data_IF_888744749586
#
_entry.id   IF_888744749586
#
_cell.length_a   1.000
_cell.length_b   1.000
_cell.length_c   1.000
_cell.angle_alpha   90.00
_cell.angle_beta   90.00
_cell.angle_gamma   90.00
#
_symmetry.space_group_name_H-M   'P 1'
#
loop_
_entity.id
_entity.type
_entity.pdbx_description
1 polymer ?
#
# COMPACT_ATOMS: atom_id res chain seq x y z
N UNK A 1 6.96 -7.87 25.36
CA UNK A 1 6.45 -7.54 24.44
C UNK A 1 4.69 -7.88 24.45
N UNK A 2 4.07 -7.57 23.60
CA UNK A 2 2.74 -7.38 23.90
C UNK A 2 2.09 -6.12 24.79
N UNK A 3 2.43 -5.06 24.53
CA UNK A 3 1.24 -3.87 25.46
C UNK A 3 0.63 -2.87 24.69
N UNK A 4 0.86 -3.06 23.46
CA UNK A 4 -0.20 -2.25 22.20
C UNK A 4 -1.25 -2.67 22.26
N UNK A 5 -1.84 -4.19 22.67
CA UNK A 5 -2.96 -4.95 22.86
C UNK A 5 -3.78 -4.53 23.89
N UNK A 6 -3.48 -4.11 24.90
CA UNK A 6 -4.43 -3.71 26.16
C UNK A 6 -4.99 -2.11 25.70
N UNK A 7 -4.70 -1.45 25.66
CA UNK A 7 -4.74 -0.10 25.15
C UNK A 7 -5.95 -0.14 24.46
N UNK A 8 -6.30 -0.58 23.07
CA UNK A 8 -7.39 -0.89 22.40
C UNK A 8 -8.55 -1.23 23.04
N UNK A 9 -8.38 -2.29 23.94
CA UNK A 9 -9.94 -2.96 24.47
C UNK A 9 -9.96 -1.82 25.82
N UNK A 10 -9.15 -1.45 26.42
CA UNK A 10 -9.43 -0.47 27.32
C UNK A 10 -10.01 0.76 27.01
N UNK A 11 -9.75 1.15 26.08
CA UNK A 11 -10.18 2.69 25.15
C UNK A 11 -11.61 2.51 24.74
N UNK A 12 -11.99 1.11 24.33
CA UNK A 12 -13.28 0.19 23.79
C UNK A 12 -14.41 0.29 25.05
N UNK A 13 -13.67 -0.51 25.96
CA UNK A 13 -14.46 -0.92 27.50
C UNK A 13 -15.08 1.02 27.98
N UNK A 14 -14.08 1.68 27.86
CA UNK A 14 -14.20 3.12 28.17
C UNK A 14 -15.42 4.01 27.77
N UNK A 15 -15.59 3.38 26.50
CA UNK A 15 -17.14 3.66 25.33
C UNK A 15 -17.95 3.29 25.37
N UNK A 16 -18.57 1.99 26.34
CA UNK A 16 -19.39 1.64 26.67
C UNK A 16 -20.40 1.85 27.69
N UNK A 17 -19.83 2.87 28.54
CA UNK A 17 -20.52 2.95 29.57
C UNK A 17 -21.18 4.68 29.51
N UNK A 18 -22.45 5.00 29.42
CA UNK A 18 -23.31 6.10 29.86
C UNK A 18 -22.82 7.16 29.88
N UNK A 19 -21.73 7.37 29.32
CA UNK A 19 -20.83 9.22 29.27
C UNK A 19 -20.34 9.39 28.38
N UNK A 20 -20.17 10.42 27.45
CA UNK A 20 -20.92 11.76 27.23
C UNK A 20 -20.64 12.22 25.69
N UNK A 21 -20.90 13.16 25.31
CA UNK A 21 -20.86 13.79 24.06
C UNK A 21 -20.44 14.53 24.33
N UNK A 22 -19.77 14.89 25.80
CA UNK A 22 -18.88 15.70 26.06
C UNK A 22 -17.34 14.87 26.69
N UNK A 23 -17.16 13.53 26.55
CA UNK A 23 -16.30 12.83 26.57
C UNK A 23 -15.36 13.45 25.03
N UNK A 24 -16.45 12.69 24.14
CA UNK A 24 -15.90 13.17 22.74
C UNK A 24 -15.29 14.78 22.22
N UNK A 25 -16.64 15.47 23.28
CA UNK A 25 -15.92 16.61 23.29
C UNK A 25 -14.55 17.31 23.75
N UNK A 26 -13.91 16.68 25.18
CA UNK A 26 -12.70 16.29 25.36
C UNK A 26 -11.71 15.92 24.68
N UNK A 27 -12.02 14.90 23.96
CA UNK A 27 -11.27 14.09 23.00
C UNK A 27 -11.10 15.42 22.04
N UNK A 28 -11.97 15.74 20.95
CA UNK A 28 -11.58 16.58 20.34
C UNK A 28 -10.72 17.98 20.59
N UNK A 29 -10.70 18.22 22.07
CA UNK A 29 -9.55 19.27 22.98
C UNK A 29 -8.40 18.86 22.04
N UNK A 30 -8.19 17.10 22.63
CA UNK A 30 -6.99 16.70 22.34
C UNK A 30 -6.36 16.55 21.41
N UNK A 31 -7.25 16.75 20.28
CA UNK A 31 -6.89 17.04 18.63
C UNK A 31 -6.39 18.74 18.27
N UNK A 32 -6.62 18.99 19.06
CA UNK A 32 -6.52 20.70 19.23
C UNK A 32 -5.00 21.20 19.95
N UNK A 33 -4.27 20.35 20.34
CA UNK A 33 -2.87 20.64 20.95
C UNK A 33 -1.71 20.99 20.15
N UNK A 34 -1.37 22.42 19.94
CA UNK A 34 -0.70 22.96 18.58
C UNK A 34 0.43 21.84 18.25
N UNK A 35 1.20 21.39 19.52
CA UNK A 35 2.12 20.23 19.53
C UNK A 35 2.18 19.13 18.72
N UNK A 36 0.99 18.31 18.88
CA UNK A 36 0.44 17.25 18.72
C UNK A 36 0.20 17.19 17.24
N UNK A 37 -0.34 18.43 16.86
CA UNK A 37 -0.25 19.00 15.50
C UNK A 37 0.97 18.71 14.42
N UNK A 38 1.84 19.60 15.07
CA UNK A 38 3.61 19.69 14.54
C UNK A 38 4.14 18.54 14.93
N UNK A 39 4.12 17.57 16.09
CA UNK A 39 4.34 15.89 16.00
C UNK A 39 3.60 15.27 14.63
N UNK A 40 2.73 15.31 14.57
CA UNK A 40 1.36 14.99 13.80
C UNK A 40 2.27 15.26 11.85
N UNK A 41 2.35 16.33 11.48
CA UNK A 41 3.12 16.72 10.57
C UNK A 41 4.34 16.83 10.28
N UNK A 42 5.05 16.49 11.16
CA UNK A 42 6.69 16.11 11.14
C UNK A 42 6.85 14.68 10.93
N UNK A 43 5.67 13.76 11.63
CA UNK A 43 5.76 12.51 11.44
C UNK A 43 5.63 12.06 10.07
N UNK A 44 4.13 12.42 9.59
CA UNK A 44 3.91 12.76 8.18
C UNK A 44 4.78 13.52 7.06
N UNK A 45 5.60 14.46 7.62
CA UNK A 45 6.35 14.64 6.34
C UNK A 45 7.69 14.01 5.98
N UNK A 46 8.11 13.15 7.69
CA UNK A 46 8.73 12.22 7.67
C UNK A 46 8.56 10.73 6.32
N UNK A 47 7.33 10.33 6.94
CA UNK A 47 6.73 9.46 5.92
C UNK A 47 6.60 9.43 4.47
N UNK A 48 6.32 11.04 4.16
CA UNK A 48 6.46 10.82 2.66
C UNK A 48 7.48 11.31 2.19
N UNK A 49 8.60 11.51 3.14
CA UNK A 49 10.45 11.31 2.95
C UNK A 49 10.66 10.50 2.15
N UNK A 50 10.23 9.74 2.99
CA UNK A 50 10.66 8.23 2.79
C UNK A 50 10.00 7.66 1.94
N UNK A 51 8.64 7.55 1.53
CA UNK A 51 7.67 7.62 0.67
C UNK A 51 8.56 8.03 -0.92
N UNK A 52 9.15 9.21 -1.15
CA UNK A 52 9.68 9.71 -2.26
C UNK A 52 10.39 9.45 -2.55
N UNK A 53 11.60 9.16 -1.37
CA UNK A 53 12.79 8.50 -1.35
C UNK A 53 12.53 6.93 -2.75
N UNK A 54 12.05 6.04 -1.70
CA UNK A 54 11.96 4.87 -2.22
C UNK A 54 11.24 4.86 -4.05
N UNK A 55 10.45 6.08 -4.38
CA UNK A 55 10.09 6.40 -5.74
C UNK A 55 10.93 6.25 -6.74
N UNK A 56 12.05 7.82 -6.10
CA UNK A 56 12.98 7.97 -6.84
C UNK A 56 13.95 7.11 -6.92
N UNK A 57 13.84 6.05 -5.65
CA UNK A 57 14.91 5.09 -5.98
C UNK A 57 14.47 3.49 -6.85
N UNK A 58 12.81 3.51 -7.34
CA UNK A 58 12.69 2.69 -7.89
C UNK A 58 12.55 3.49 -9.54
N UNK A 59 12.22 4.91 -9.82
CA UNK A 59 12.71 5.11 -10.94
C UNK A 59 13.94 4.79 -11.88
N UNK A 60 14.99 5.15 -10.74
CA UNK A 60 16.25 5.27 -11.24
C UNK A 60 16.87 3.58 -11.50
N UNK A 61 16.30 2.49 -10.58
CA UNK A 61 16.30 1.20 -11.09
C UNK A 61 15.31 0.97 -13.00
N UNK A 62 13.74 1.47 -12.39
CA UNK A 62 12.82 0.99 -13.47
C UNK A 62 13.44 2.36 -15.41
N UNK A 63 13.75 3.24 -14.96
CA UNK A 63 14.74 4.10 -16.10
C UNK A 63 15.57 3.49 -16.88
N UNK A 64 16.13 2.65 -16.36
CA UNK A 64 17.26 1.71 -17.09
C UNK A 64 16.42 0.49 -18.22
N UNK A 65 17.12 0.46 -19.02
CA UNK A 65 16.83 -0.75 -20.45
C UNK A 65 16.63 -1.52 -19.97
N UNK A 66 17.67 -2.37 -19.05
CA UNK A 66 17.64 -3.67 -18.00
C UNK A 66 16.30 -3.61 -17.04
N UNK A 67 15.80 -2.67 -16.20
CA UNK A 67 14.92 -2.56 -15.50
C UNK A 67 13.53 -2.07 -16.00
N UNK A 68 13.66 -1.52 -17.17
CA UNK A 68 12.15 -1.48 -17.81
C UNK A 68 11.93 -2.82 -18.79
N UNK A 69 12.91 -4.42 -19.18
CA UNK A 69 12.83 -5.45 -19.24
C UNK A 69 11.99 -5.83 -18.06
N UNK A 70 12.52 -5.97 -16.99
CA UNK A 70 12.07 -6.71 -15.83
C UNK A 70 10.91 -6.28 -15.43
N UNK A 71 10.12 -4.85 -15.69
CA UNK A 71 8.94 -4.30 -15.56
C UNK A 71 8.01 -4.72 -16.34
N UNK A 72 8.74 -5.05 -17.67
CA UNK A 72 7.76 -5.71 -18.88
C UNK A 72 7.38 -6.88 -18.86
N UNK A 73 8.17 -7.47 -17.94
CA UNK A 73 8.35 -9.06 -17.98
C UNK A 73 7.23 -9.37 -16.47
N UNK A 74 7.32 -8.31 -15.62
CA UNK A 74 5.98 -8.21 -14.45
C UNK A 74 5.07 -8.35 -14.90
N UNK A 75 4.88 -7.40 -15.82
CA UNK A 75 3.34 -6.58 -16.17
C UNK A 75 2.68 -7.90 -16.98
N UNK A 76 3.29 -8.23 -18.05
CA UNK A 76 2.83 -9.47 -18.89
C UNK A 76 2.63 -10.41 -18.32
N UNK A 77 3.27 -11.48 -17.18
CA UNK A 77 3.33 -12.14 -16.22
C UNK A 77 2.22 -11.97 -15.06
N UNK A 78 1.40 -10.79 -14.69
CA UNK A 78 1.00 -10.40 -13.80
C UNK A 78 -0.53 -9.79 -14.54
N UNK A 79 -0.33 -8.51 -14.77
CA UNK A 79 -1.76 -7.92 -15.36
C UNK A 79 -2.25 -8.21 -17.01
N UNK A 80 -1.58 -8.91 -18.17
CA UNK A 80 -1.42 -9.14 -19.16
C UNK A 80 -1.81 -10.77 -19.21
N UNK A 81 -1.93 -11.53 -18.25
CA UNK A 81 -1.59 -12.90 -18.62
C UNK A 81 -3.05 -13.72 -18.62
N UNK A 82 -3.41 -14.23 -19.73
CA UNK A 82 -4.99 -15.01 -20.26
C UNK A 82 -5.70 -15.30 -18.58
N UNK A 83 -7.33 -15.19 -18.69
CA UNK A 83 -8.08 -15.47 -17.93
C UNK A 83 -8.05 -17.49 -17.82
N UNK A 84 -7.29 -17.40 -16.54
CA UNK A 84 -7.48 -18.93 -16.02
C UNK A 84 -9.05 -19.54 -15.53
N UNK A 85 -9.50 -20.40 -16.17
CA UNK A 85 -10.85 -20.83 -15.27
C UNK A 85 -10.24 -22.27 -14.60
N UNK A 86 -9.61 -22.21 -13.43
CA UNK A 86 -9.29 -22.58 -12.63
C UNK A 86 -9.99 -24.05 -12.11
N UNK A 87 -11.60 -23.34 -12.40
CA UNK A 87 -12.53 -24.63 -12.08
C UNK A 87 -12.37 -25.79 -13.02
N UNK A 88 -12.04 -25.71 -14.65
CA UNK A 88 -11.33 -26.70 -15.44
C UNK A 88 -10.56 -27.28 -15.66
N UNK A 89 -9.09 -26.84 -14.04
CA UNK A 89 -8.27 -27.35 -13.82
C UNK A 89 -8.17 -29.05 -12.98
N UNK A 90 -9.42 -29.02 -12.37
CA UNK A 90 -9.81 -30.17 -11.65
C UNK A 90 -9.34 -29.91 -10.07
N UNK A 91 -8.87 -28.55 -9.73
CA UNK A 91 -9.01 -28.55 -8.58
C UNK A 91 -10.39 -28.17 -8.06
N UNK A 92 -10.14 -28.25 -6.26
CA UNK A 92 -11.52 -28.01 -5.46
C UNK A 92 -11.29 -27.26 -5.05
N UNK A 93 -12.70 -26.85 -4.65
CA UNK A 93 -13.30 -25.37 -4.62
C UNK A 93 -12.58 -24.57 -3.71
N UNK A 94 -11.45 -24.71 -2.75
CA UNK A 94 -10.29 -24.47 -1.77
C UNK A 94 -9.32 -23.98 -2.56
N UNK A 95 -9.07 -24.91 -3.43
CA UNK A 95 -7.74 -24.83 -4.22
C UNK A 95 -8.04 -23.57 -5.48
N UNK A 96 -9.08 -23.60 -6.23
CA UNK A 96 -9.36 -22.48 -6.80
C UNK A 96 -9.41 -20.91 -6.08
N UNK A 97 -9.86 -21.11 -5.03
CA UNK A 97 -10.39 -19.77 -3.92
C UNK A 97 -8.37 -19.35 -3.73
N UNK A 98 -7.84 -19.65 -3.15
CA UNK A 98 -6.34 -19.77 -3.29
C UNK A 98 -5.57 -19.19 -4.24
N UNK A 99 -5.90 -19.87 -5.40
CA UNK A 99 -5.22 -19.31 -6.78
C UNK A 99 -5.19 -18.26 -6.96
N UNK A 100 -6.59 -18.24 -7.48
CA UNK A 100 -7.07 -16.80 -7.79
C UNK A 100 -6.75 -15.59 -6.57
N UNK A 101 -7.05 -15.69 -5.44
CA UNK A 101 -6.01 -14.70 -4.47
C UNK A 101 -4.85 -14.44 -4.83
N UNK A 102 -4.48 -15.78 -5.09
CA UNK A 102 -2.52 -15.21 -4.93
C UNK A 102 -2.29 -14.86 -6.32
N UNK A 103 -3.16 -14.58 -7.48
CA UNK A 103 -3.11 -13.57 -8.71
C UNK A 103 -3.13 -12.74 -8.35
N UNK A 104 -4.58 -12.18 -7.39
CA UNK A 104 -5.37 -10.43 -7.18
C UNK A 104 -4.02 -10.00 -6.34
N UNK A 105 -3.06 -11.24 -5.23
CA UNK A 105 -2.28 -10.12 -4.64
C UNK A 105 -1.26 -10.20 -5.38
N UNK A 106 -0.39 -10.11 -6.54
CA UNK A 106 0.38 -10.55 -7.56
C UNK A 106 0.10 -9.03 -8.49
N UNK A 107 -1.36 -8.87 -8.73
CA UNK A 107 -1.49 -7.96 -9.79
C UNK A 107 -1.81 -6.80 -8.48
N UNK A 108 -2.06 -6.67 -7.83
CA UNK A 108 -1.92 -5.67 -6.89
C UNK A 108 -0.64 -4.92 -5.81
N UNK A 109 0.06 -5.81 -6.31
CA UNK A 109 1.56 -5.29 -6.08
C UNK A 109 2.22 -4.96 -7.10
N UNK A 110 2.05 -5.35 -8.01
CA UNK A 110 2.58 -4.83 -9.86
C UNK A 110 1.99 -3.63 -9.99
N UNK A 111 0.37 -3.49 -9.75
CA UNK A 111 -0.09 -2.42 -9.79
C UNK A 111 0.82 -1.16 -8.86
N UNK A 112 0.21 -1.71 -7.54
CA UNK A 112 1.27 -0.55 -7.06
C UNK A 112 2.56 0.07 -7.51
N UNK A 113 3.22 -0.52 -7.53
CA UNK A 113 4.54 -0.41 -7.83
C UNK A 113 4.50 0.78 -9.45
N UNK A 114 3.68 0.17 -10.29
CA UNK A 114 2.90 1.36 -11.36
C UNK A 114 2.67 2.25 -10.78
N UNK A 115 1.59 2.59 -10.11
CA UNK A 115 1.23 3.98 -9.26
C UNK A 115 2.03 4.59 -9.07
N UNK A 116 2.98 3.76 -8.37
CA UNK A 116 4.46 4.69 -7.43
C UNK A 116 5.56 5.40 -8.46
N UNK A 117 5.50 4.25 -9.90
CA UNK A 117 6.55 5.02 -10.72
C UNK A 117 5.71 6.43 -11.59
N UNK A 118 4.52 5.78 -11.85
CA UNK A 118 3.71 7.18 -12.69
C UNK A 118 3.61 8.34 -11.30
N UNK A 119 3.90 8.31 -9.72
CA UNK A 119 3.74 9.43 -9.14
C UNK A 119 5.14 10.20 -9.47
N UNK A 120 6.17 9.61 -9.83
CA UNK A 120 6.88 10.16 -9.98
C UNK A 120 7.40 10.72 -11.56
N UNK A 121 6.94 10.48 -12.26
CA UNK A 121 6.83 10.50 -14.12
C UNK A 121 7.90 9.88 -14.83
N UNK A 122 7.35 8.25 -14.27
CA UNK A 122 7.92 7.09 -14.96
C UNK A 122 6.88 7.37 -16.61
N UNK A 123 7.45 6.75 -17.66
CA UNK A 123 6.33 7.24 -18.48
C UNK A 123 7.38 5.82 -19.23
N UNK A 124 5.86 4.47 -19.53
CA UNK A 124 6.36 3.66 -19.98
C UNK A 124 6.04 3.45 -21.56
N UNK A 125 5.98 4.13 -22.22
CA UNK A 125 5.97 4.13 -23.40
C UNK A 125 7.23 4.74 -24.06
N UNK A 126 7.93 5.44 -23.16
CA UNK A 126 9.40 6.61 -23.63
C UNK A 126 10.44 4.97 -23.69
N UNK A 127 10.98 4.90 -24.71
CA UNK A 127 11.72 3.33 -24.97
C UNK A 127 13.10 3.32 -23.92
N UNK A 128 13.32 4.96 -23.78
CA UNK A 128 14.66 4.77 -22.98
C UNK A 128 15.85 5.02 -24.41
N UNK A 129 16.66 5.98 -24.18
CA UNK A 129 17.33 6.41 -25.20
C UNK A 129 18.72 4.83 -25.39
N UNK A 130 18.61 4.87 -26.64
CA UNK A 130 19.34 3.41 -26.80
C UNK A 130 21.04 4.21 -27.19
N UNK A 131 21.37 3.73 -25.63
CA UNK A 131 23.28 4.28 -26.27
C UNK A 131 23.76 3.23 -26.75
#
# INVERSE_FOLDING_TARGET
MSQTGMQLQDMIGNLQGDHSWEALDNLMGTFGHPERKKLAKEDQARREAIANSYRHDLLAIFATPEGRRVLDHMIAGTLGRPPVNFAQAGLSADQVGVMAAYRDGQNTVVHALLTDLAAVGFDPSDKGDAA
#
